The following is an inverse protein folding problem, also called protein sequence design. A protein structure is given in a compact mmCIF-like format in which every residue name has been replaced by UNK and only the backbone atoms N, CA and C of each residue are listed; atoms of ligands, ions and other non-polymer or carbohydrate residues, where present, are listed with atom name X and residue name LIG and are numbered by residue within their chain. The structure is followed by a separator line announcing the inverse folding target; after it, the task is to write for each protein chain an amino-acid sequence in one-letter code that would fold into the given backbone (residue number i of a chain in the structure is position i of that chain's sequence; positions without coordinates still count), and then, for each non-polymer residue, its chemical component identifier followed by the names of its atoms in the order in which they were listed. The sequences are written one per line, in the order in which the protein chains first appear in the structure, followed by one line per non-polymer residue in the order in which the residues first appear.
data_IF_206775382493
#
_entry.id   IF_206775382493
#
_cell.length_a   1.000
_cell.length_b   1.000
_cell.length_c   1.000
_cell.angle_alpha   90.00
_cell.angle_beta   90.00
_cell.angle_gamma   90.00
#
_symmetry.space_group_name_H-M   'P 1'
#
loop_
_entity.id
_entity.type
_entity.pdbx_description
1 polymer ?
#
# COMPACT_ATOMS: atom_id res chain seq x y z
N UNK A 1 -53.98 -11.26 2.76
CA UNK A 1 -54.33 -12.77 1.97
C UNK A 1 -53.28 -12.98 1.19
N UNK A 2 -52.59 -13.77 0.59
CA UNK A 2 -52.90 -15.55 1.42
C UNK A 2 -51.42 -15.61 1.27
N UNK A 3 -50.42 -15.86 2.41
CA UNK A 3 -50.12 -17.23 3.18
C UNK A 3 -50.11 -18.63 2.51
N UNK A 4 -48.96 -19.22 2.06
CA UNK A 4 -48.90 -20.43 2.19
C UNK A 4 -47.37 -20.58 2.80
N UNK A 5 -47.07 -21.70 3.77
CA UNK A 5 -45.76 -22.18 4.26
C UNK A 5 -45.78 -23.71 4.17
N UNK A 6 -44.43 -24.23 4.11
CA UNK A 6 -44.16 -25.27 4.55
C UNK A 6 -42.59 -25.38 4.33
N UNK A 7 -42.09 -25.59 5.72
CA UNK A 7 -41.42 -26.39 6.76
C UNK A 7 -40.54 -27.73 6.80
N UNK A 8 -39.45 -27.05 7.01
CA UNK A 8 -38.29 -28.26 7.91
C UNK A 8 -38.54 -29.69 7.32
N UNK A 9 -37.66 -30.14 6.54
CA UNK A 9 -36.63 -31.76 7.51
C UNK A 9 -35.45 -31.43 7.78
N UNK A 10 -35.02 -31.55 8.81
CA UNK A 10 -34.04 -31.75 9.78
C UNK A 10 -33.49 -32.98 9.33
N UNK A 11 -31.68 -32.98 9.56
CA UNK A 11 -31.33 -34.55 9.74
C UNK A 11 -30.00 -34.00 11.02
N UNK A 12 -29.48 -34.64 11.74
CA UNK A 12 -28.70 -34.77 12.89
C UNK A 12 -27.84 -35.84 13.03
N UNK A 13 -26.80 -35.07 13.69
CA UNK A 13 -25.82 -36.74 14.30
C UNK A 13 -25.34 -37.52 13.56
N UNK A 14 -23.59 -37.45 13.60
CA UNK A 14 -23.13 -38.35 13.21
C UNK A 14 -21.56 -38.52 13.80
N UNK A 15 -21.89 -38.28 15.33
CA UNK A 15 -20.35 -37.86 16.41
C UNK A 15 -19.70 -38.97 16.63
N UNK A 16 -18.07 -38.39 16.09
CA UNK A 16 -16.91 -39.29 16.59
C UNK A 16 -16.03 -38.79 17.01
N UNK A 17 -16.03 -38.91 18.48
CA UNK A 17 -14.95 -39.23 19.58
C UNK A 17 -13.48 -39.64 19.17
N UNK A 18 -12.70 -38.96 19.76
CA UNK A 18 -11.58 -39.87 19.51
C UNK A 18 -10.62 -39.08 20.86
N UNK A 19 -9.90 -39.89 22.03
CA UNK A 19 -9.80 -39.72 23.05
C UNK A 19 -8.08 -39.59 23.37
N UNK A 20 -7.70 -38.81 23.83
CA UNK A 20 -6.75 -38.58 24.84
C UNK A 20 -5.14 -38.85 24.03
N UNK A 21 -3.83 -38.33 24.09
CA UNK A 21 -2.63 -38.52 24.22
C UNK A 21 -2.00 -36.83 24.70
N UNK A 22 -2.14 -37.35 26.43
CA UNK A 22 -1.30 -36.29 27.21
C UNK A 22 0.69 -36.85 26.78
N UNK A 23 1.55 -35.83 26.63
CA UNK A 23 2.61 -36.62 26.77
C UNK A 23 3.58 -35.24 27.40
N UNK A 24 3.91 -35.17 28.67
CA UNK A 24 4.62 -34.38 29.99
C UNK A 24 5.88 -35.12 29.25
N UNK A 25 6.33 -33.71 28.85
CA UNK A 25 7.76 -33.42 28.60
C UNK A 25 8.37 -32.29 29.87
N UNK A 26 8.90 -32.97 30.62
CA UNK A 26 9.28 -32.00 31.92
C UNK A 26 10.82 -32.53 32.04
N UNK A 27 11.71 -31.11 31.39
CA UNK A 27 12.96 -31.10 31.97
C UNK A 27 13.18 -29.67 32.19
N UNK A 28 14.26 -29.95 33.58
CA UNK A 28 14.69 -29.15 34.32
C UNK A 28 16.11 -28.45 33.90
N UNK A 29 16.95 -27.44 33.65
CA UNK A 29 17.80 -27.54 33.97
C UNK A 29 18.37 -25.76 34.64
N UNK A 30 18.67 -25.55 35.71
CA UNK A 30 19.69 -24.67 36.29
C UNK A 30 19.67 -23.00 36.46
N UNK A 31 19.49 -22.04 36.94
CA UNK A 31 20.25 -20.85 37.55
C UNK A 31 22.00 -21.40 37.12
N UNK A 32 22.39 -20.58 36.70
CA UNK A 32 23.37 -19.61 37.50
C UNK A 32 23.59 -18.34 37.20
N UNK A 33 24.15 -17.31 37.65
CA UNK A 33 25.06 -15.96 37.86
C UNK A 33 26.26 -16.47 38.51
N UNK A 34 27.05 -15.69 38.95
CA UNK A 34 27.57 -14.37 38.44
C UNK A 34 28.63 -14.53 37.20
N UNK A 35 28.88 -13.30 36.67
CA UNK A 35 29.79 -11.87 37.98
C UNK A 35 29.94 -10.58 37.13
N UNK A 36 30.46 -9.74 37.64
CA UNK A 36 30.74 -8.07 37.41
C UNK A 36 32.04 -8.04 36.34
N UNK A 37 32.21 -7.20 35.56
CA UNK A 37 33.37 -6.20 36.06
C UNK A 37 33.57 -5.36 34.95
N UNK A 38 33.75 -3.84 35.04
CA UNK A 38 34.56 -2.51 34.72
C UNK A 38 34.68 -2.37 33.00
N UNK A 39 33.49 -1.31 33.65
CA UNK A 39 33.87 -0.05 32.92
C UNK A 39 34.80 0.24 31.64
N UNK A 40 35.11 0.52 30.48
CA UNK A 40 35.59 1.63 29.33
C UNK A 40 35.13 2.71 28.70
N UNK A 41 35.88 3.87 29.24
CA UNK A 41 35.28 5.21 28.35
C UNK A 41 35.55 5.16 27.00
N UNK A 42 35.29 5.69 26.50
CA UNK A 42 35.30 6.49 24.99
C UNK A 42 35.43 8.25 25.04
N UNK A 43 37.11 8.26 24.40
CA UNK A 43 36.99 9.83 24.33
C UNK A 43 36.40 10.56 23.22
N UNK A 44 36.08 11.44 22.89
CA UNK A 44 35.17 12.21 21.89
C UNK A 44 35.78 12.91 20.48
N UNK A 45 34.81 13.35 19.85
CA UNK A 45 34.88 13.84 18.92
C UNK A 45 36.22 14.82 18.37
N UNK A 46 36.38 15.18 17.11
CA UNK A 46 36.59 16.26 16.50
C UNK A 46 36.40 16.54 14.75
N UNK A 47 36.22 17.64 13.97
CA UNK A 47 35.91 16.85 12.32
C UNK A 47 36.36 17.69 11.25
N UNK A 48 36.16 17.62 10.07
CA UNK A 48 36.95 18.19 9.42
C UNK A 48 35.94 18.62 7.98
N UNK A 49 35.68 19.71 7.06
CA UNK A 49 34.75 19.98 6.48
C UNK A 49 35.45 20.30 4.70
N UNK A 50 34.63 20.60 3.92
CA UNK A 50 34.28 20.01 2.57
C UNK A 50 35.06 20.16 1.55
N UNK A 51 35.36 19.61 0.52
CA UNK A 51 35.71 19.54 -0.99
C UNK A 51 34.54 19.72 -1.45
N UNK A 52 34.38 21.36 -2.22
CA UNK A 52 33.87 21.03 -3.59
C UNK A 52 34.48 21.07 -5.02
N UNK A 53 33.58 20.37 -5.80
CA UNK A 53 33.73 20.18 -6.82
C UNK A 53 32.86 20.36 -8.59
N UNK A 54 33.23 21.38 -9.38
CA UNK A 54 32.19 22.16 -10.18
C UNK A 54 31.49 20.80 -11.03
N UNK A 55 30.35 20.94 -11.61
CA UNK A 55 29.56 20.36 -12.73
C UNK A 55 30.77 21.13 -14.11
N UNK A 56 30.41 20.19 -15.21
CA UNK A 56 30.98 20.39 -16.33
C UNK A 56 30.03 19.10 -17.77
N UNK A 57 29.28 20.16 -17.57
CA UNK A 57 28.02 19.16 -18.71
C UNK A 57 28.74 19.53 -19.99
N UNK A 58 28.84 18.00 -20.61
CA UNK A 58 29.34 18.24 -22.40
C UNK A 58 28.15 17.47 -23.22
N UNK A 59 27.19 18.03 -23.56
CA UNK A 59 26.52 17.39 -25.03
C UNK A 59 27.57 17.54 -26.24
N UNK A 60 27.44 15.94 -27.16
CA UNK A 60 27.50 16.40 -28.36
C UNK A 60 26.96 14.69 -29.17
N UNK A 61 26.65 14.63 -29.94
CA UNK A 61 25.47 13.93 -30.64
C UNK A 61 25.83 12.90 -31.24
N UNK A 62 23.97 12.63 -31.94
CA UNK A 62 23.76 11.16 -32.30
C UNK A 62 24.30 10.25 -33.41
N UNK A 63 24.50 9.09 -33.79
CA UNK A 63 24.47 8.31 -35.10
C UNK A 63 23.01 7.18 -34.96
N UNK A 64 22.89 7.06 -36.59
CA UNK A 64 21.17 5.96 -36.73
C UNK A 64 22.31 4.87 -36.77
N UNK A 65 21.73 3.29 -36.29
CA UNK A 65 21.26 2.87 -37.04
C UNK A 65 19.87 1.69 -36.37
N UNK A 66 19.13 1.09 -37.86
CA UNK A 66 18.05 0.22 -36.80
C UNK A 66 18.66 -1.12 -37.07
N UNK A 67 17.52 -1.71 -35.80
CA UNK A 67 17.08 -2.94 -36.10
C UNK A 67 15.84 -3.53 -35.57
N UNK A 68 14.86 -4.03 -36.13
CA UNK A 68 13.57 -4.17 -35.79
C UNK A 68 12.97 -5.77 -35.34
N UNK A 69 12.79 -5.77 -34.38
CA UNK A 69 12.39 -7.36 -34.03
C UNK A 69 10.86 -7.34 -32.81
N UNK A 70 9.96 -7.69 -33.17
CA UNK A 70 8.69 -7.45 -32.91
C UNK A 70 8.39 -8.37 -31.12
N UNK A 71 8.71 -7.53 -30.18
CA UNK A 71 8.03 -7.77 -28.67
C UNK A 71 6.59 -6.79 -28.80
N UNK A 72 6.08 -7.77 -27.46
CA UNK A 72 4.61 -6.55 -27.76
C UNK A 72 5.20 -5.73 -26.20
N UNK A 73 5.94 -4.76 -26.51
CA UNK A 73 6.44 -3.96 -25.58
C UNK A 73 5.31 -2.71 -25.47
N UNK A 74 5.56 -2.04 -24.07
CA UNK A 74 4.63 -0.66 -24.09
C UNK A 74 4.78 -0.06 -24.54
N UNK A 75 4.25 0.83 -25.28
CA UNK A 75 4.42 1.73 -26.32
C UNK A 75 4.82 3.27 -25.39
N UNK A 76 6.33 3.18 -25.74
CA UNK A 76 6.86 3.94 -24.86
C UNK A 76 6.82 5.47 -25.41
N UNK A 77 5.47 6.60 -25.01
CA UNK A 77 5.14 7.35 -24.75
C UNK A 77 5.87 7.68 -23.86
N UNK A 78 6.90 8.97 -24.11
CA UNK A 78 7.83 9.68 -23.26
C UNK A 78 6.74 10.51 -22.44
N UNK A 79 5.55 9.58 -21.04
CA UNK A 79 5.32 10.15 -20.20
C UNK A 79 5.84 10.75 -19.53
N UNK A 80 6.59 11.57 -19.94
CA UNK A 80 7.60 12.50 -18.94
C UNK A 80 6.34 12.79 -17.56
N UNK A 81 7.02 12.41 -15.92
CA UNK A 81 6.18 12.31 -14.62
C UNK A 81 5.35 13.49 -15.12
N UNK A 82 3.78 13.79 -15.34
CA UNK A 82 3.23 14.94 -15.57
C UNK A 82 3.40 15.46 -13.74
N UNK A 83 3.77 16.36 -13.73
CA UNK A 83 3.85 16.96 -12.49
C UNK A 83 2.55 16.93 -12.28
N UNK A 84 1.57 16.86 -11.45
CA UNK A 84 -0.03 16.87 -11.16
C UNK A 84 0.02 18.55 -10.95
N UNK A 85 0.67 19.51 -11.28
CA UNK A 85 0.30 20.69 -11.18
C UNK A 85 -1.06 21.53 -10.77
N UNK A 86 -2.11 20.56 -10.82
CA UNK A 86 -3.36 20.83 -10.38
C UNK A 86 -3.68 21.49 -9.10
N UNK A 87 -3.81 22.35 -9.15
CA UNK A 87 -4.32 23.15 -7.29
C UNK A 87 -4.92 21.70 -6.28
N UNK A 88 -4.26 22.03 -4.97
CA UNK A 88 -5.45 20.82 -4.27
C UNK A 88 -6.82 21.80 -4.65
N UNK A 89 -7.79 20.50 -4.82
CA UNK A 89 -9.40 20.81 -4.36
C UNK A 89 -9.35 21.29 -2.78
N UNK A 90 -10.74 22.13 -2.67
CA UNK A 90 -11.49 22.79 -1.74
C UNK A 90 -11.93 22.04 -1.00
N UNK A 91 -12.32 21.09 -1.52
CA UNK A 91 -12.45 19.72 -0.66
C UNK A 91 -12.48 18.41 -1.17
N UNK A 92 -12.93 17.10 0.17
CA UNK A 92 -12.82 16.13 0.02
C UNK A 92 -13.79 15.55 -1.15
N UNK A 93 -14.88 16.87 -1.11
CA UNK A 93 -15.99 15.88 -2.30
C UNK A 93 -15.74 16.32 -3.89
N UNK A 94 -15.05 17.27 -3.77
CA UNK A 94 -14.50 18.21 -5.40
C UNK A 94 -13.09 16.99 -5.67
N UNK A 95 -12.60 16.43 -4.88
CA UNK A 95 -11.68 15.12 -4.80
C UNK A 95 -11.88 14.01 -5.28
N UNK A 96 -12.90 13.26 -4.69
CA UNK A 96 -13.73 12.30 -5.17
C UNK A 96 -14.71 12.64 -6.25
N UNK A 97 -14.96 13.41 -6.88
CA UNK A 97 -15.09 13.75 -8.04
C UNK A 97 -14.10 13.62 -8.98
N UNK A 98 -13.30 14.48 -8.75
CA UNK A 98 -12.25 14.42 -10.01
C UNK A 98 -11.40 13.29 -9.75
N UNK A 99 -11.41 12.41 -8.81
CA UNK A 99 -11.17 10.97 -8.82
C UNK A 99 -12.35 10.16 -9.96
N UNK A 100 -13.15 10.14 -9.11
CA UNK A 100 -13.78 9.36 -9.83
C UNK A 100 -14.32 9.76 -11.57
N UNK A 101 -14.03 10.94 -12.06
CA UNK A 101 -13.94 11.22 -13.15
C UNK A 101 -12.83 10.13 -14.25
N UNK A 102 -11.59 10.82 -13.37
CA UNK A 102 -10.08 10.17 -14.02
C UNK A 102 -10.04 8.18 -13.86
N UNK A 103 -11.11 7.56 -13.18
CA UNK A 103 -11.33 6.00 -13.09
C UNK A 103 -12.40 5.79 -13.97
N UNK A 104 -13.30 6.65 -13.88
CA UNK A 104 -14.35 6.17 -14.97
C UNK A 104 -13.64 6.00 -16.49
N UNK A 105 -13.36 7.42 -16.21
CA UNK A 105 -12.69 7.37 -18.11
C UNK A 105 -11.53 6.42 -18.49
N UNK A 106 -10.64 6.02 -17.49
CA UNK A 106 -10.24 4.68 -17.20
C UNK A 106 -10.97 3.66 -17.76
N UNK A 107 -11.59 3.56 -17.35
CA UNK A 107 -12.84 2.40 -17.46
C UNK A 107 -13.60 1.80 -18.05
N UNK A 108 -13.92 3.00 -19.19
CA UNK A 108 -14.55 3.19 -20.02
C UNK A 108 -13.70 3.21 -21.45
N UNK A 109 -12.67 3.65 -21.30
CA UNK A 109 -11.03 3.51 -22.48
C UNK A 109 -11.11 2.20 -23.27
N UNK A 110 -11.79 2.13 -24.49
CA UNK A 110 -11.65 0.74 -25.30
C UNK A 110 -10.09 0.60 -25.35
N UNK A 111 -9.17 -0.35 -24.99
CA UNK A 111 -7.92 -0.96 -25.11
C UNK A 111 -7.86 -2.09 -25.98
N UNK A 112 -6.62 -3.12 -26.62
CA UNK A 112 -6.23 -3.75 -27.50
C UNK A 112 -5.33 -4.55 -26.52
N UNK A 113 -4.65 -3.80 -25.42
CA UNK A 113 -3.90 -4.04 -24.11
C UNK A 113 -4.79 -5.22 -23.35
N UNK A 114 -4.15 -6.43 -23.38
CA UNK A 114 -5.13 -7.26 -22.14
C UNK A 114 -4.17 -7.22 -20.93
N UNK A 115 -3.06 -6.26 -20.97
CA UNK A 115 -3.01 -5.70 -19.05
C UNK A 115 -3.89 -4.52 -18.89
N UNK A 116 -4.12 -3.68 -19.96
CA UNK A 116 -5.05 -2.91 -19.22
C UNK A 116 -6.00 -3.08 -19.36
N UNK A 117 -7.07 -4.03 -19.87
CA UNK A 117 -8.07 -5.34 -19.79
C UNK A 117 -7.87 -5.71 -17.97
N UNK A 118 -6.92 -6.13 -17.65
CA UNK A 118 -6.48 -6.44 -16.47
C UNK A 118 -6.74 -5.85 -15.02
N UNK A 119 -6.20 -5.03 -15.37
CA UNK A 119 -6.40 -3.66 -14.45
C UNK A 119 -7.66 -3.08 -14.83
N UNK A 120 -8.31 -2.74 -15.59
CA UNK A 120 -9.70 -2.23 -15.71
C UNK A 120 -10.55 -3.35 -14.56
N UNK A 121 -10.11 -4.82 -14.62
CA UNK A 121 -11.40 -5.76 -14.41
C UNK A 121 -11.08 -5.64 -12.96
N UNK A 122 -9.73 -5.16 -12.48
CA UNK A 122 -9.16 -5.72 -10.84
C UNK A 122 -9.61 -4.46 -10.58
N UNK A 123 -9.60 -3.14 -11.13
CA UNK A 123 -10.28 -1.78 -10.55
C UNK A 123 -12.06 -2.19 -10.39
N UNK A 124 -12.37 -2.85 -11.15
CA UNK A 124 -13.91 -2.64 -11.13
C UNK A 124 -14.22 -3.95 -9.82
N UNK A 125 -13.38 -4.88 -9.61
CA UNK A 125 -13.68 -6.02 -8.38
C UNK A 125 -13.17 -5.25 -7.26
N UNK A 126 -12.25 -4.21 -7.00
CA UNK A 126 -11.73 -3.31 -6.03
C UNK A 126 -12.73 -2.05 -5.39
N UNK A 127 -13.65 -1.95 -6.69
CA UNK A 127 -14.52 -0.81 -6.44
C UNK A 127 -15.82 -1.66 -5.77
N UNK A 128 -16.20 -2.67 -5.87
CA UNK A 128 -17.12 -3.41 -5.49
C UNK A 128 -17.14 -4.34 -4.07
N UNK A 129 -15.60 -4.47 -3.66
CA UNK A 129 -15.67 -4.71 -2.17
C UNK A 129 -15.30 -2.78 -1.87
N UNK A 130 -14.92 -2.11 -1.94
CA UNK A 130 -15.36 -0.27 -1.40
C UNK A 130 -16.75 -0.30 -1.32
N UNK A 131 -17.51 -0.46 -2.54
CA UNK A 131 -19.25 -0.40 -1.98
C UNK A 131 -19.23 -0.94 -0.90
N UNK A 132 -19.20 -2.54 -0.79
CA UNK A 132 -19.65 -3.45 -0.10
C UNK A 132 -19.37 -3.10 1.57
N UNK A 133 -18.19 -2.34 1.43
CA UNK A 133 -17.45 -1.79 2.96
C UNK A 133 -18.57 -0.33 3.19
N UNK A 134 -18.68 0.19 2.25
CA UNK A 134 -19.64 1.80 2.64
C UNK A 134 -21.03 0.88 2.39
N UNK A 135 -21.23 -0.09 2.52
CA UNK A 135 -23.06 -0.32 3.09
C UNK A 135 -23.05 -1.19 4.36
N UNK A 136 -21.91 -1.56 4.61
CA UNK A 136 -21.81 -2.49 6.07
C UNK A 136 -20.93 -1.46 7.06
N UNK A 137 -20.54 -0.31 7.15
CA UNK A 137 -19.82 0.65 8.11
C UNK A 137 -20.51 1.77 7.51
N UNK A 138 -20.76 2.83 8.72
CA UNK A 138 -20.98 3.98 8.81
C UNK A 138 -19.86 4.97 8.33
N UNK A 139 -19.30 6.31 7.69
CA UNK A 139 -18.59 6.96 7.50
C UNK A 139 -17.59 7.54 9.01
N UNK A 140 -18.35 7.20 9.93
CA UNK A 140 -17.59 7.34 11.04
C UNK A 140 -16.96 6.16 11.42
N UNK A 141 -17.77 5.15 11.26
CA UNK A 141 -17.09 3.41 11.64
C UNK A 141 -15.70 3.28 10.86
N UNK A 142 -15.42 3.90 9.87
CA UNK A 142 -14.40 3.66 8.95
C UNK A 142 -13.23 4.79 8.82
N UNK A 143 -11.85 4.10 8.59
CA UNK A 143 -10.58 4.55 8.51
C UNK A 143 -9.93 4.10 7.50
N UNK A 144 -8.83 4.47 7.24
CA UNK A 144 -7.81 4.17 6.33
C UNK A 144 -6.74 4.09 6.59
N UNK A 145 -5.66 2.91 6.31
CA UNK A 145 -4.05 2.88 6.67
C UNK A 145 -3.41 3.35 5.81
N UNK A 146 -2.19 4.35 5.08
CA UNK A 146 -1.92 5.16 4.95
C UNK A 146 -0.60 5.36 5.02
N UNK A 147 0.14 5.24 4.23
CA UNK A 147 2.18 5.11 4.25
C UNK A 147 2.49 5.95 3.32
N UNK A 148 1.81 6.44 2.38
CA UNK A 148 2.66 7.12 0.99
C UNK A 148 3.05 5.89 0.01
N UNK A 149 3.05 4.82 0.73
CA UNK A 149 3.49 3.27 -0.47
C UNK A 149 2.56 3.14 -1.67
N UNK A 150 2.95 2.66 -2.93
CA UNK A 150 1.84 2.79 -4.21
C UNK A 150 0.73 1.84 -3.86
N UNK A 151 0.59 0.72 -2.72
CA UNK A 151 -0.32 -0.12 -3.01
C UNK A 151 -1.63 0.81 -1.99
N UNK A 152 -1.06 1.52 -1.34
CA UNK A 152 -2.56 1.98 -0.43
C UNK A 152 -2.78 3.35 -0.95
N UNK A 153 -1.72 4.27 -1.95
CA UNK A 153 -2.28 5.27 -3.00
C UNK A 153 -2.92 4.66 -4.31
N UNK A 154 -2.83 3.54 -4.63
CA UNK A 154 -3.77 2.68 -5.61
C UNK A 154 -5.15 2.41 -4.68
N UNK A 155 -5.23 1.76 -3.87
CA UNK A 155 -6.29 1.78 -2.79
C UNK A 155 -7.19 3.28 -2.56
N UNK A 156 -6.27 4.36 -2.40
CA UNK A 156 -6.79 5.48 -2.06
C UNK A 156 -7.87 5.95 -3.05
N UNK A 157 -6.94 6.05 -4.00
CA UNK A 157 -7.89 5.90 -6.09
C UNK A 157 -9.19 5.54 -5.64
N UNK A 158 -9.25 4.63 -5.44
CA UNK A 158 -10.30 3.55 -5.71
C UNK A 158 -11.18 4.12 -4.80
N UNK A 159 -10.47 4.18 -3.47
CA UNK A 159 -11.68 4.70 -2.48
C UNK A 159 -12.67 5.90 -2.99
N UNK A 160 -11.62 7.21 -3.17
CA UNK A 160 -12.32 8.29 -3.58
C UNK A 160 -13.13 8.16 -4.25
N UNK A 161 -12.89 7.31 -6.09
CA UNK A 161 -14.08 7.08 -6.82
C UNK A 161 -15.08 6.29 -6.51
N UNK A 162 -14.65 5.62 -5.51
CA UNK A 162 -16.71 4.78 -4.99
C UNK A 162 -17.22 5.65 -3.93
N UNK A 163 -16.81 6.52 -2.99
CA UNK A 163 -16.96 7.66 -2.04
C UNK A 163 -18.15 8.58 -2.83
N UNK A 164 -17.21 8.76 -4.01
CA UNK A 164 -18.64 9.73 -5.06
C UNK A 164 -19.40 8.94 -5.33
N UNK A 165 -19.49 7.67 -5.96
CA UNK A 165 -20.48 7.04 -6.18
C UNK A 165 -21.58 6.67 -5.48
N UNK A 166 -20.73 6.40 -4.16
CA UNK A 166 -22.02 6.00 -3.11
C UNK A 166 -22.76 7.13 -2.67
N UNK A 167 -21.82 8.43 -2.28
CA UNK A 167 -22.32 9.49 -1.81
C UNK A 167 -23.81 10.27 -2.61
N UNK A 168 -23.49 10.32 -3.75
CA UNK A 168 -24.27 10.22 -4.78
C UNK A 168 -25.94 9.76 -5.16
N UNK A 169 -25.22 8.51 -4.90
CA UNK A 169 -26.39 7.20 -4.77
C UNK A 169 -27.53 7.57 -3.45
N UNK A 170 -26.65 7.61 -2.57
CA UNK A 170 -27.61 7.48 -1.08
C UNK A 170 -28.31 8.90 -0.61
N UNK A 171 -27.49 9.59 -1.02
CA UNK A 171 -27.23 11.31 -0.64
C UNK A 171 -26.74 11.27 0.40
N UNK A 172 -25.82 10.52 0.89
CA UNK A 172 -24.90 10.83 1.98
C UNK A 172 -23.65 11.80 1.76
N UNK A 173 -24.20 13.42 2.51
CA UNK A 173 -22.90 14.23 3.00
C UNK A 173 -21.71 13.57 2.77
N UNK A 174 -20.05 14.18 1.95
CA UNK A 174 -18.91 13.75 2.40
C UNK A 174 -18.20 14.56 3.68
N UNK A 175 -17.70 13.95 4.45
CA UNK A 175 -17.02 14.49 5.80
C UNK A 175 -16.25 15.26 4.74
N UNK A 176 -15.66 16.82 5.56
CA UNK A 176 -14.35 17.58 5.16
C UNK A 176 -13.04 16.37 4.73
N UNK A 177 -12.85 15.78 6.07
CA UNK A 177 -11.73 14.87 5.64
C UNK A 177 -11.72 13.33 5.72
N UNK A 178 -10.98 12.57 5.42
CA UNK A 178 -11.10 11.04 5.39
C UNK A 178 -10.20 10.64 6.97
N UNK A 179 -10.93 10.08 7.84
CA UNK A 179 -9.58 9.68 9.11
C UNK A 179 -8.97 8.67 8.76
N UNK A 180 -7.68 8.55 8.92
CA UNK A 180 -6.37 8.37 8.23
C UNK A 180 -5.67 7.97 9.44
N UNK A 181 -4.92 7.17 9.29
CA UNK A 181 -3.83 6.69 10.11
C UNK A 181 -2.33 5.89 9.26
N UNK A 182 -1.50 6.55 9.88
CA UNK A 182 -0.21 6.35 8.92
C UNK A 182 0.78 5.62 10.69
N UNK A 183 1.55 4.84 10.68
CA UNK A 183 2.37 4.27 11.31
C UNK A 183 3.66 4.18 10.84
N UNK A 184 4.71 5.25 11.32
CA UNK A 184 5.58 5.62 10.98
C UNK A 184 6.86 4.79 11.35
N UNK A 185 7.65 4.81 10.17
CA UNK A 185 8.89 3.98 10.00
C UNK A 185 10.25 4.38 11.06
N UNK A 186 10.84 3.71 11.76
CA UNK A 186 11.63 4.51 12.77
C UNK A 186 12.89 5.22 12.24
N UNK A 187 13.35 5.07 10.99
CA UNK A 187 14.16 5.90 10.45
C UNK A 187 13.63 6.14 8.90
N UNK A 188 12.56 7.02 8.79
CA UNK A 188 11.57 7.36 7.57
C UNK A 188 12.43 7.85 6.30
N UNK A 189 12.54 7.55 5.50
CA UNK A 189 13.24 8.25 3.88
C UNK A 189 12.78 9.70 4.06
N UNK A 190 13.61 10.85 4.07
CA UNK A 190 12.68 12.22 3.60
C UNK A 190 11.36 12.50 2.53
N UNK A 191 12.07 11.71 1.59
CA UNK A 191 11.25 11.40 0.49
C UNK A 191 9.82 10.79 0.52
N UNK A 192 9.61 9.80 1.50
CA UNK A 192 8.41 9.60 1.83
C UNK A 192 7.67 10.43 2.97
N UNK A 193 8.34 10.90 4.39
CA UNK A 193 7.60 12.03 4.55
C UNK A 193 7.00 13.20 3.94
N UNK A 194 8.15 13.47 3.29
CA UNK A 194 7.31 14.54 2.13
C UNK A 194 6.35 13.76 1.46
N UNK A 195 6.53 13.30 0.53
CA UNK A 195 5.22 12.52 0.06
C UNK A 195 3.85 12.13 0.91
N UNK A 196 3.97 11.67 1.83
CA UNK A 196 3.25 11.65 2.68
C UNK A 196 1.98 12.96 3.19
N UNK A 197 2.86 13.99 3.63
CA UNK A 197 2.64 15.31 4.06
C UNK A 197 1.86 15.72 3.11
N UNK A 198 2.19 15.82 1.97
CA UNK A 198 1.96 16.58 0.35
C UNK A 198 0.64 15.44 0.02
N UNK A 199 0.28 14.30 0.03
CA UNK A 199 -0.76 13.66 -0.53
C UNK A 199 -1.98 13.72 0.17
N UNK A 200 -1.78 13.68 1.63
CA UNK A 200 -2.12 13.66 2.43
C UNK A 200 -3.25 14.99 2.49
N UNK A 201 -2.59 16.12 2.20
CA UNK A 201 -3.14 17.26 1.92
C UNK A 201 -3.71 17.10 0.39
N UNK A 202 -3.48 16.56 -0.90
CA UNK A 202 -4.51 16.72 -1.66
C UNK A 202 -5.07 15.83 -1.90
N UNK A 203 -5.42 14.74 -0.65
CA UNK A 203 -6.49 14.21 -0.70
C UNK A 203 -7.28 14.27 0.71
N UNK A 204 -7.40 14.97 1.57
CA UNK A 204 -7.69 15.23 1.99
C UNK A 204 -8.24 14.40 3.17
N UNK A 205 -6.71 13.70 3.69
CA UNK A 205 -6.44 12.69 4.82
C UNK A 205 -6.90 13.40 6.55
N UNK A 206 -7.26 13.23 7.19
CA UNK A 206 -6.55 13.73 8.57
C UNK A 206 -6.19 12.10 9.18
N UNK A 207 -4.91 12.46 8.70
CA UNK A 207 -3.81 11.54 9.16
C UNK A 207 -2.92 12.01 10.67
N UNK A 208 -3.56 10.45 11.65
CA UNK A 208 -2.67 10.37 13.52
C UNK A 208 -1.74 9.83 12.51
N UNK A 209 -0.31 10.37 12.74
CA UNK A 209 1.35 9.41 12.82
C UNK A 209 1.15 8.74 14.39
N UNK A 210 1.53 7.78 13.97
CA UNK A 210 2.28 6.96 15.50
C UNK A 210 3.50 6.26 14.77
N UNK A 211 4.31 6.45 16.09
CA UNK A 211 5.78 5.85 16.26
C UNK A 211 6.21 4.49 17.20
N UNK A 212 4.92 4.00 18.01
CA UNK A 212 5.03 2.76 18.39
C UNK A 212 4.90 1.36 17.23
N UNK A 213 5.58 0.54 17.87
CA UNK A 213 5.16 -0.61 17.00
C UNK A 213 3.62 -1.08 16.44
N UNK A 214 3.47 -1.69 15.42
CA UNK A 214 1.89 -1.68 14.80
C UNK A 214 0.79 -1.96 15.91
N UNK A 215 1.29 -2.75 16.69
CA UNK A 215 0.58 -3.55 17.07
C UNK A 215 -0.32 -2.05 18.65
N UNK A 216 0.69 -1.67 18.84
CA UNK A 216 0.71 -0.70 19.97
C UNK A 216 0.03 0.73 19.22
N UNK A 217 0.74 1.16 18.16
CA UNK A 217 0.06 1.69 17.36
C UNK A 217 -1.24 2.02 17.21
N UNK A 218 -1.62 0.83 16.69
CA UNK A 218 -3.31 0.46 16.56
C UNK A 218 -4.51 0.58 17.54
N UNK A 219 -3.32 0.02 18.88
CA UNK A 219 -4.24 0.01 20.41
C UNK A 219 -4.27 1.53 20.76
N UNK A 220 -3.64 2.36 20.42
CA UNK A 220 -4.10 3.84 20.75
C UNK A 220 -4.50 4.62 20.49
N UNK A 221 -4.67 4.61 18.77
CA UNK A 221 -5.07 4.77 17.52
C UNK A 221 -6.59 5.07 18.10
N UNK A 222 -7.20 3.44 18.15
CA UNK A 222 -8.63 3.08 18.25
C UNK A 222 -9.03 3.20 19.91
N UNK A 223 -8.45 3.56 20.91
CA UNK A 223 -8.76 4.18 22.04
C UNK A 223 -9.04 5.62 22.08
N UNK A 224 -8.32 6.72 20.94
CA UNK A 224 -8.81 7.95 20.84
C UNK A 224 -9.94 7.74 19.67
N UNK A 225 -10.58 7.01 18.73
CA UNK A 225 -11.22 6.51 18.60
C UNK A 225 -12.24 5.38 18.07
N UNK A 226 -12.51 5.54 18.93
CA UNK A 226 -13.29 4.24 19.50
C UNK A 226 -15.12 3.66 18.74
N UNK A 227 -15.16 4.69 17.49
CA UNK A 227 -16.46 4.48 16.86
C UNK A 227 -15.87 3.59 15.86
N UNK A 228 -14.06 3.51 15.78
CA UNK A 228 -13.74 2.63 14.40
C UNK A 228 -14.06 1.02 14.40
N UNK A 229 -14.74 0.29 13.62
CA UNK A 229 -14.81 -0.82 13.06
C UNK A 229 -13.95 -1.60 12.13
N UNK A 230 -14.09 -0.54 11.50
CA UNK A 230 -12.77 -1.40 9.93
C UNK A 230 -12.17 -0.54 9.42
N UNK A 231 -11.10 -0.54 9.14
CA UNK A 231 -9.54 0.04 8.71
C UNK A 231 -8.94 -0.28 6.97
N UNK A 232 -9.24 0.12 6.04
CA UNK A 232 -8.93 -0.33 4.89
C UNK A 232 -7.41 -0.09 4.77
N UNK A 233 -6.64 -1.41 4.43
CA UNK A 233 -5.26 -1.82 4.55
C UNK A 233 -4.93 -2.39 2.65
N UNK A 234 -3.71 -1.31 2.25
CA UNK A 234 -3.41 -1.62 0.91
C UNK A 234 -3.03 -3.45 0.96
N UNK A 235 -2.71 -4.24 1.54
CA UNK A 235 -2.03 -5.45 1.68
C UNK A 235 -2.39 -6.46 0.34
N UNK A 236 -1.49 -7.18 -0.28
CA UNK A 236 -1.51 -8.00 -1.39
C UNK A 236 -1.34 -9.37 -0.94
N UNK A 237 -1.30 -10.81 -1.95
CA UNK A 237 -1.53 -11.58 -1.51
C UNK A 237 -0.12 -12.19 -1.73
N UNK A 238 0.69 -11.10 -2.38
CA UNK A 238 2.51 -11.37 -2.54
C UNK A 238 2.87 -11.23 -1.47
N UNK A 239 2.39 -9.75 -0.24
CA UNK A 239 2.85 -9.72 0.59
C UNK A 239 2.92 -10.39 1.76
N UNK A 240 4.44 -10.71 2.56
CA UNK A 240 4.03 -11.40 3.96
C UNK A 240 2.91 -11.12 4.83
N UNK A 241 2.79 -12.28 4.71
CA UNK A 241 1.46 -12.91 5.99
C UNK A 241 0.30 -12.55 5.08
N UNK A 242 0.22 -11.90 3.72
CA UNK A 242 -0.78 -11.40 2.83
C UNK A 242 -1.68 -12.57 2.06
N UNK A 243 -0.85 -14.14 1.66
CA UNK A 243 -1.49 -15.11 1.32
C UNK A 243 -2.84 -15.84 1.48
N UNK A 244 -2.90 -15.91 2.69
CA UNK A 244 -4.48 -16.22 2.84
C UNK A 244 -5.51 -15.50 3.77
N UNK A 245 -5.25 -14.16 3.42
CA UNK A 245 -5.92 -12.93 3.77
C UNK A 245 -7.04 -12.81 2.68
N UNK A 246 -9.02 -12.51 3.37
CA UNK A 246 -9.75 -12.10 2.29
C UNK A 246 -10.05 -10.81 2.19
N UNK A 247 -11.30 -10.02 1.11
CA UNK A 247 -11.28 -8.54 1.19
C UNK A 247 -12.06 -8.01 2.43
N UNK A 248 -12.22 -9.01 3.43
CA UNK A 248 -12.97 -8.20 5.06
C UNK A 248 -12.19 -9.51 6.13
N UNK A 249 -11.31 -9.39 6.47
CA UNK A 249 -10.54 -10.36 7.69
C UNK A 249 -10.82 -9.27 9.30
N UNK A 250 -11.64 -10.06 10.52
CA UNK A 250 -11.34 -9.25 11.52
C UNK A 250 -9.50 -9.32 11.97
N UNK A 251 -9.37 -8.65 12.59
CA UNK A 251 -7.89 -8.81 13.40
C UNK A 251 -7.74 -9.94 14.28
N UNK A 252 -6.58 -10.68 14.63
CA UNK A 252 -6.18 -12.22 14.68
C UNK A 252 -6.33 -11.75 16.42
N UNK A 253 -6.17 -12.77 17.46
CA UNK A 253 -6.25 -12.59 18.72
C UNK A 253 -4.69 -11.99 19.28
N UNK A 254 -5.06 -10.92 20.27
CA UNK A 254 -4.29 -10.08 20.59
C UNK A 254 -3.71 -8.80 19.79
N UNK A 255 -4.07 -8.82 18.86
CA UNK A 255 -4.51 -7.38 18.26
C UNK A 255 -5.68 -6.39 18.45
N UNK A 256 -5.98 -5.17 18.93
CA UNK A 256 -7.34 -4.30 19.02
C UNK A 256 -8.29 -4.66 18.15
N UNK A 257 -9.30 -4.88 18.24
CA UNK A 257 -10.26 -5.41 17.52
C UNK A 257 -11.59 -4.63 16.19
N UNK A 258 -10.55 -5.03 14.98
CA UNK A 258 -11.29 -4.43 14.22
C UNK A 258 -11.43 -5.12 12.53
N UNK A 259 -12.13 -4.63 11.61
CA UNK A 259 -11.86 -5.68 10.40
C UNK A 259 -11.02 -4.81 9.34
N UNK A 260 -10.29 -5.56 9.08
CA UNK A 260 -9.46 -5.58 7.93
C UNK A 260 -10.11 -5.49 6.88
N UNK A 261 -10.02 -4.53 6.21
CA UNK A 261 -10.32 -4.22 4.19
C UNK A 261 -9.53 -4.38 3.45
N UNK A 262 -9.39 -5.12 2.61
CA UNK A 262 -8.44 -5.40 1.16
C UNK A 262 -8.69 -5.25 0.13
N UNK A 263 -9.19 -4.29 -0.53
CA UNK A 263 -10.16 -3.92 -1.85
C UNK A 263 -8.61 -4.53 -3.08
N UNK A 264 -8.06 -4.55 -2.62
CA UNK A 264 -6.07 -4.52 -3.39
C UNK A 264 -5.59 -5.53 -3.61
N UNK A 265 -6.49 -6.35 -2.97
CA UNK A 265 -5.74 -8.28 -1.91
C UNK A 265 -5.34 -9.05 -2.99
N UNK A 266 -5.64 -9.27 -4.28
CA UNK A 266 -5.83 -10.29 -5.19
C UNK A 266 -4.85 -9.31 -6.61
N UNK A 267 -4.70 -7.88 -6.64
CA UNK A 267 -3.51 -7.53 -7.54
C UNK A 267 -1.93 -7.49 -7.79
N UNK A 268 -1.54 -7.64 -8.91
CA UNK A 268 0.18 -8.02 -8.90
C UNK A 268 1.02 -6.97 -8.90
N UNK A 269 2.06 -6.90 -8.77
CA UNK A 269 3.12 -5.56 -8.69
C UNK A 269 2.68 -5.32 -10.49
N UNK A 270 2.26 -5.78 -11.63
CA UNK A 270 2.42 -5.20 -12.70
C UNK A 270 1.27 -4.25 -12.91
N UNK A 271 -0.12 -4.79 -12.18
CA UNK A 271 -1.25 -4.07 -11.96
C UNK A 271 -1.28 -2.61 -11.24
N UNK A 272 -0.67 -2.93 -10.41
CA UNK A 272 -0.54 -1.70 -9.54
C UNK A 272 0.07 -0.63 -10.12
N UNK A 273 1.60 -1.04 -10.43
CA UNK A 273 2.00 0.00 -11.72
C UNK A 273 0.96 0.52 -13.15
N UNK A 274 0.40 -0.48 -13.55
CA UNK A 274 -0.56 -0.45 -14.64
C UNK A 274 -1.84 0.54 -14.19
N UNK A 275 -2.32 1.01 -13.23
CA UNK A 275 -3.08 1.75 -12.84
C UNK A 275 -2.43 2.71 -12.45
N UNK A 276 -1.44 3.17 -11.51
CA UNK A 276 -0.55 4.56 -11.43
C UNK A 276 -0.49 4.90 -12.62
N UNK A 277 0.72 4.43 -13.84
CA UNK A 277 1.04 5.12 -14.83
C UNK A 277 -0.04 5.07 -16.13
N UNK A 278 -1.34 4.43 -16.01
CA UNK A 278 -2.12 4.68 -17.21
C UNK A 278 -3.39 5.64 -16.62
N UNK A 279 -3.75 5.91 -15.46
CA UNK A 279 -4.38 7.25 -14.70
C UNK A 279 -3.38 8.45 -14.65
N UNK A 280 -1.70 8.05 -14.27
CA UNK A 280 -0.85 8.91 -13.95
C UNK A 280 -1.08 9.50 -12.88
N UNK A 281 -1.24 8.49 -11.82
CA UNK A 281 -1.01 9.28 -10.46
C UNK A 281 0.26 9.49 -10.14
N UNK A 282 0.67 10.42 -9.02
CA UNK A 282 1.93 10.53 -8.51
C UNK A 282 1.82 9.86 -7.63
N UNK A 283 3.76 9.50 -7.35
CA UNK A 283 3.95 8.42 -6.73
C UNK A 283 5.65 8.84 -5.97
N UNK A 284 6.04 8.32 -5.04
CA UNK A 284 7.33 8.78 -4.02
C UNK A 284 8.59 8.43 -4.95
N UNK A 285 9.33 9.84 -5.66
CA UNK A 285 10.47 9.77 -6.16
C UNK A 285 11.21 8.72 -5.78
N UNK A 286 11.56 8.05 -5.19
CA UNK A 286 12.03 6.63 -4.53
C UNK A 286 11.62 5.77 -5.46
N UNK A 287 10.65 5.39 -5.87
CA UNK A 287 10.45 4.33 -7.05
C UNK A 287 11.18 4.80 -8.40
N UNK A 288 11.24 6.09 -8.79
CA UNK A 288 11.85 6.53 -9.73
C UNK A 288 13.74 6.21 -9.80
N UNK A 289 14.00 5.92 -8.62
CA UNK A 289 15.52 5.42 -8.48
C UNK A 289 15.57 3.99 -8.51
N UNK A 290 14.62 3.27 -8.71
CA UNK A 290 14.55 1.91 -8.32
C UNK A 290 14.12 1.14 -6.71
N UNK A 291 13.85 1.77 -6.16
CA UNK A 291 13.17 1.36 -4.86
C UNK A 291 11.91 0.83 -5.10
N UNK A 292 11.44 -0.69 -5.21
CA UNK A 292 10.10 -1.40 -5.25
C UNK A 292 9.22 -1.38 -4.40
N UNK A 293 9.76 -1.37 -3.22
CA UNK A 293 9.12 -1.59 -2.13
C UNK A 293 10.29 -0.76 -0.80
N UNK A 294 9.27 -0.13 -0.02
CA UNK A 294 9.78 0.86 0.91
C UNK A 294 9.84 0.55 1.96
N UNK A 295 10.16 0.92 3.04
CA UNK A 295 10.93 0.52 4.71
C UNK A 295 11.14 2.05 5.21
N UNK A 296 12.32 1.55 6.17
CA UNK A 296 13.00 2.82 7.03
C UNK A 296 14.21 2.70 6.06
N UNK A 297 15.16 3.88 6.15
CA UNK A 297 16.70 3.81 5.53
C UNK A 297 17.63 3.17 5.81
N UNK A 298 17.31 2.12 7.04
CA UNK A 298 18.34 1.00 7.59
C UNK A 298 18.05 -0.31 7.10
N UNK A 299 16.46 -0.69 6.44
CA UNK A 299 16.42 -1.85 5.74
C UNK A 299 15.99 -2.42 4.22
N UNK A 300 16.08 -0.69 4.13
CA UNK A 300 15.95 -0.49 2.20
C UNK A 300 16.73 0.21 1.45
N UNK A 301 16.55 -0.94 0.06
CA UNK A 301 17.76 -0.50 -1.03
C UNK A 301 16.93 -0.69 -2.14
N UNK A 302 17.47 0.36 -3.50
CA UNK A 302 17.15 -0.49 -4.65
C UNK A 302 17.19 -1.59 -5.22
N UNK A 303 15.96 -1.60 -5.97
CA UNK A 303 16.20 -3.09 -6.16
C UNK A 303 16.90 -4.06 -6.34
N UNK A 304 18.10 -5.02 -6.79
CA UNK A 304 19.46 -5.90 -7.82
C UNK A 304 18.56 -5.57 -8.74
N UNK A 305 17.55 -6.36 -9.29
CA UNK A 305 16.97 -6.84 -10.49
C UNK A 305 16.81 -5.69 -11.18
N UNK A 306 16.57 -4.29 -10.60
CA UNK A 306 16.15 -3.01 -11.54
C UNK A 306 18.25 -2.43 -12.14
N UNK A 307 19.19 -3.02 -11.78
CA UNK A 307 20.06 -2.84 -12.00
C UNK A 307 20.54 -2.68 -13.31
N UNK A 308 21.05 -1.10 -13.81
CA UNK A 308 21.75 -1.07 -14.95
C UNK A 308 23.27 -1.24 -15.74
N UNK A 309 23.43 -1.86 -16.12
CA UNK A 309 24.61 -2.89 -17.22
C UNK A 309 25.55 -1.84 -17.16
N UNK A 310 26.92 -2.21 -16.80
CA UNK A 310 27.74 -0.66 -17.27
C UNK A 310 27.74 0.36 -16.33
N UNK A 311 26.73 0.89 -15.50
CA UNK A 311 26.09 2.40 -14.79
C UNK A 311 26.51 1.69 -13.77
N UNK A 312 27.44 2.35 -12.65
CA UNK A 312 27.94 1.58 -11.34
C UNK A 312 26.24 2.76 -10.20
N UNK A 313 25.42 2.70 -9.54
CA UNK A 313 25.25 3.03 -8.93
C UNK A 313 23.08 3.09 -9.43
N UNK A 314 23.12 2.98 -10.60
CA UNK A 314 22.04 3.21 -11.60
C UNK A 314 21.26 2.38 -11.26
N UNK A 315 19.84 2.01 -11.35
CA UNK A 315 18.53 1.60 -11.96
C UNK A 315 17.66 2.05 -12.04
N UNK A 316 16.68 1.28 -12.94
CA UNK A 316 15.60 1.57 -13.66
C UNK A 316 14.59 1.83 -12.57
N UNK A 317 13.45 2.32 -13.14
CA UNK A 317 12.66 2.62 -12.52
C UNK A 317 11.50 1.45 -11.80
N UNK A 318 10.73 1.43 -10.56
CA UNK A 318 10.06 0.25 -10.62
C UNK A 318 8.92 -0.40 -11.23
N UNK A 319 8.57 0.58 -12.16
CA UNK A 319 7.52 0.23 -12.87
C UNK A 319 7.88 -0.62 -14.17
N UNK A 320 9.50 -0.48 -14.50
CA UNK A 320 9.66 -1.83 -15.05
C UNK A 320 10.47 -3.31 -14.47
N UNK A 321 9.93 -3.15 -13.08
CA UNK A 321 10.06 -4.71 -12.32
C UNK A 321 8.20 -5.88 -12.74
N UNK A 322 8.81 -6.79 -13.31
CA UNK A 322 7.36 -7.75 -13.57
C UNK A 322 7.27 -9.05 -12.32
N UNK A 323 8.71 -9.13 -11.96
CA UNK A 323 7.92 -10.48 -10.89
C UNK A 323 7.40 -9.86 -9.48
N UNK A 324 6.60 -10.24 -9.29
CA UNK A 324 5.82 -9.99 -7.36
C UNK A 324 6.72 -10.27 -6.39
N UNK A 325 7.41 -11.85 -6.76
CA UNK A 325 8.07 -12.55 -5.59
C UNK A 325 9.69 -11.41 -5.99
N UNK A 326 10.27 -11.10 -7.03
CA UNK A 326 11.19 -9.94 -6.63
C UNK A 326 11.39 -8.51 -6.27
N UNK A 327 9.89 -8.38 -5.57
CA UNK A 327 9.64 -7.12 -5.12
C UNK A 327 10.63 -6.45 -4.42
N UNK A 328 10.61 -7.11 -3.14
CA UNK A 328 11.61 -7.23 -1.96
C UNK A 328 13.00 -7.79 -1.81
N UNK A 329 13.42 -7.57 -3.32
CA UNK A 329 14.96 -7.91 -3.34
C UNK A 329 15.83 -6.78 -2.66
N UNK A 330 15.13 -6.19 -2.58
CA UNK A 330 15.92 -4.53 -2.41
C UNK A 330 15.62 -4.45 -0.78
N UNK A 331 15.39 -5.25 0.14
CA UNK A 331 14.82 -5.30 1.79
C UNK A 331 15.83 -6.18 2.19
N UNK A 332 16.49 -5.71 3.36
CA UNK A 332 17.02 -6.74 4.53
C UNK A 332 16.09 -7.85 4.94
N UNK A 333 16.52 -8.72 5.18
CA UNK A 333 16.28 -10.19 6.12
C UNK A 333 16.32 -10.24 7.28
#
# INVERSE_FOLDING_TARGET
MLLQSSRFLSRSAATKTCRAATHHLRCCYNSNQPSSSASRTRPPLDPASPATTSICTKVMPAGDESAATAGDGFTSNNVTPVKDEIEPTQSLAEQCERVHKRVYEFLERKTGSSRVEQVQRQTRESLAVVEEALQKFSQDELSFSYNGGKDCLVLLVIYLAALHTHSKRTGTTLPQTLRSVYIVSPNPFPAVTHFVEHTSKKYHLSLTSHHQPMREAFAAYLADNPAIRAIFVGTRRTDPHGAQLTHFDPTDGGWPSFVRIHPVIDWHYTDIWGFIRELGVEYCELYDMGYTSLGGTDDTHPNPALKIEGQEGKFRPAFELVEDLEERLGRDR
#
